data_IF_076362288739
#
_entry.id   IF_076362288739
#
_cell.length_a   1.000
_cell.length_b   1.000
_cell.length_c   1.000
_cell.angle_alpha   90.00
_cell.angle_beta   90.00
_cell.angle_gamma   90.00
#
_symmetry.space_group_name_H-M   'P 1'
#
loop_
_entity.id
_entity.type
_entity.pdbx_description
1 polymer ?
#
# COMPACT_ATOMS: atom_id res chain seq x y z
N UNK A 1 -17.24 -29.29 11.55
CA UNK A 1 -17.88 -28.62 10.26
C UNK A 1 -17.04 -27.17 9.26
N UNK A 2 -16.38 -28.08 8.67
CA UNK A 2 -15.22 -27.44 7.79
C UNK A 2 -16.47 -26.56 6.72
N UNK A 3 -15.94 -25.25 6.31
CA UNK A 3 -16.18 -24.42 5.23
C UNK A 3 -15.35 -23.64 4.92
N UNK A 4 -14.49 -23.95 4.10
CA UNK A 4 -13.50 -23.47 3.31
C UNK A 4 -13.74 -22.20 2.85
N UNK A 5 -12.98 -20.85 3.67
CA UNK A 5 -13.01 -19.33 3.30
C UNK A 5 -12.30 -19.90 1.41
N UNK A 6 -12.77 -19.68 0.90
CA UNK A 6 -12.38 -19.42 -0.95
C UNK A 6 -11.51 -17.99 -0.32
N UNK A 7 -10.00 -18.66 -1.03
CA UNK A 7 -9.10 -17.35 -1.14
C UNK A 7 -9.25 -16.96 -2.57
N UNK A 8 -10.48 -15.52 -2.65
CA UNK A 8 -10.38 -14.79 -3.85
C UNK A 8 -9.34 -13.67 -4.28
N UNK A 9 -7.73 -14.73 -4.39
CA UNK A 9 -6.97 -14.05 -4.95
C UNK A 9 -6.97 -13.55 -6.49
N UNK A 10 -6.83 -13.31 -7.26
CA UNK A 10 -6.67 -13.21 -8.82
C UNK A 10 -5.34 -13.21 -9.29
N UNK A 11 -4.46 -12.95 -8.26
CA UNK A 11 -3.07 -13.25 -8.62
C UNK A 11 -2.24 -13.92 -7.66
N UNK A 12 -1.00 -14.60 -7.57
CA UNK A 12 -0.06 -15.43 -6.67
C UNK A 12 0.33 -13.91 -6.25
N UNK A 13 0.83 -14.08 -4.97
CA UNK A 13 1.86 -13.15 -3.97
C UNK A 13 2.74 -13.81 -3.55
N UNK A 14 3.96 -13.65 -4.25
CA UNK A 14 5.71 -14.12 -3.66
C UNK A 14 5.97 -13.32 -2.50
N UNK A 15 6.35 -13.91 -1.30
CA UNK A 15 7.09 -13.09 -0.10
C UNK A 15 8.05 -12.56 -0.85
N UNK A 16 8.57 -11.14 -0.77
CA UNK A 16 9.42 -10.41 -1.12
C UNK A 16 10.59 -9.86 0.37
N UNK A 17 11.93 -9.99 0.42
CA UNK A 17 12.81 -9.81 1.25
C UNK A 17 13.39 -8.25 0.92
N UNK A 18 12.92 -7.67 0.90
CA UNK A 18 13.08 -6.18 0.99
C UNK A 18 13.13 -4.73 1.42
N UNK A 19 13.94 -3.80 1.36
CA UNK A 19 13.43 -2.66 2.29
C UNK A 19 12.50 -1.84 1.33
N UNK A 20 11.05 -1.57 2.06
CA UNK A 20 9.73 -0.69 1.26
C UNK A 20 9.84 0.34 1.82
N UNK A 21 10.07 1.65 1.67
CA UNK A 21 9.29 2.80 1.67
C UNK A 21 8.13 3.38 1.06
N UNK A 22 6.95 3.82 1.79
CA UNK A 22 5.44 3.83 1.50
C UNK A 22 5.50 5.11 1.33
N UNK A 23 5.35 6.35 0.81
CA UNK A 23 5.03 7.65 0.68
C UNK A 23 3.93 8.14 0.12
N UNK A 24 2.99 8.73 1.46
CA UNK A 24 1.64 9.06 1.14
C UNK A 24 1.84 10.45 0.27
N UNK A 25 1.55 10.37 -0.77
CA UNK A 25 1.75 11.59 -1.69
C UNK A 25 0.73 12.40 -1.82
N UNK A 26 0.61 12.58 0.03
CA UNK A 26 -0.95 13.21 0.31
C UNK A 26 -1.22 15.58 -0.16
N UNK A 27 -0.98 14.93 -1.77
CA UNK A 27 -2.07 16.02 -2.11
C UNK A 27 -2.99 16.32 -1.17
N UNK A 28 -3.95 17.49 -0.86
CA UNK A 28 -4.94 17.67 -0.44
C UNK A 28 -5.92 16.52 -0.90
N UNK A 29 -6.60 15.33 0.04
CA UNK A 29 -8.12 14.81 -0.32
C UNK A 29 -9.16 14.84 0.02
N UNK A 30 -9.84 15.91 -0.68
CA UNK A 30 -10.97 16.13 -0.30
C UNK A 30 -11.99 14.78 0.17
N UNK A 31 -12.27 14.54 1.52
CA UNK A 31 -13.34 13.74 1.83
C UNK A 31 -14.92 14.16 1.63
N UNK A 32 -15.31 13.05 1.67
CA UNK A 32 -17.03 13.48 1.37
C UNK A 32 -17.91 13.38 2.95
N UNK A 33 -16.95 12.41 3.32
CA UNK A 33 -17.98 12.60 4.69
C UNK A 33 -16.69 12.44 5.94
N UNK A 34 -16.63 13.34 7.33
CA UNK A 34 -16.22 12.32 8.52
C UNK A 34 -17.27 12.84 10.01
N UNK A 35 -16.36 11.74 10.12
CA UNK A 35 -17.05 10.87 11.33
C UNK A 35 -16.00 10.96 12.58
N UNK A 36 -16.31 12.19 13.77
CA UNK A 36 -15.30 12.44 14.40
C UNK A 36 -15.98 11.96 16.28
N UNK A 37 -14.52 11.57 17.28
CA UNK A 37 -15.48 10.97 18.23
C UNK A 37 -13.84 11.52 19.16
N UNK A 38 -14.27 11.64 20.44
CA UNK A 38 -12.92 12.05 21.46
C UNK A 38 -11.89 10.91 21.01
N UNK A 39 -12.41 9.38 20.75
CA UNK A 39 -11.49 8.63 20.26
C UNK A 39 -10.70 8.30 19.21
N UNK A 40 -11.53 8.97 17.93
CA UNK A 40 -10.75 9.10 16.81
C UNK A 40 -11.47 9.26 15.61
N UNK A 41 -11.25 9.05 14.31
CA UNK A 41 -11.43 9.74 13.12
C UNK A 41 -11.81 9.12 11.89
N UNK A 42 -13.05 9.12 11.89
CA UNK A 42 -13.52 7.92 10.30
C UNK A 42 -13.63 8.93 8.65
N UNK A 43 -12.93 8.90 7.90
CA UNK A 43 -12.86 9.60 6.77
C UNK A 43 -13.75 8.67 5.48
N UNK A 44 -14.70 9.52 4.25
CA UNK A 44 -14.77 8.70 3.08
C UNK A 44 -14.43 9.39 2.29
N UNK A 45 -13.90 9.45 1.20
CA UNK A 45 -12.76 9.86 0.51
C UNK A 45 -13.78 9.71 -1.00
N UNK A 46 -13.97 10.25 -2.46
CA UNK A 46 -14.30 10.45 -3.39
C UNK A 46 -13.58 9.26 -4.08
N UNK A 47 -11.93 8.85 -4.25
CA UNK A 47 -11.38 7.95 -4.72
C UNK A 47 -10.30 7.28 -3.72
N UNK A 48 -9.79 6.04 -4.04
CA UNK A 48 -8.77 6.02 -2.79
C UNK A 48 -7.75 7.01 -2.80
N UNK A 49 -7.09 6.72 -1.83
CA UNK A 49 -5.71 7.63 -1.35
C UNK A 49 -4.35 6.71 -2.41
N UNK A 50 -3.84 8.25 -3.24
CA UNK A 50 -2.69 7.23 -3.83
C UNK A 50 -1.52 7.55 -3.07
N UNK A 51 -0.27 6.85 -3.85
CA UNK A 51 0.76 6.70 -2.99
C UNK A 51 1.72 6.08 -3.54
N UNK A 52 3.02 6.43 -3.38
CA UNK A 52 4.33 5.53 -4.19
C UNK A 52 5.26 4.76 -3.36
N UNK A 53 5.53 3.98 -3.64
CA UNK A 53 6.05 2.73 -3.04
C UNK A 53 6.94 2.11 -3.54
N UNK A 54 8.56 2.74 -2.81
CA UNK A 54 9.44 2.39 -3.54
C UNK A 54 10.01 1.37 -2.67
N UNK A 55 10.78 0.15 -3.52
CA UNK A 55 10.98 -1.17 -2.80
C UNK A 55 12.34 -0.88 -3.42
N UNK A 56 13.65 -1.52 -2.29
CA UNK A 56 15.24 -1.32 -2.64
C UNK A 56 15.11 -2.71 -1.83
N UNK A 57 15.99 -3.04 -3.25
CA UNK A 57 16.60 -5.21 -3.52
C UNK A 57 17.57 -4.82 -2.58
N UNK A 58 18.29 -6.16 -2.04
CA UNK A 58 19.80 -6.72 -1.59
C UNK A 58 20.69 -5.76 -2.74
N UNK A 59 20.49 -5.83 -3.87
CA UNK A 59 20.85 -5.34 -5.20
C UNK A 59 21.62 -3.96 -5.35
N UNK A 60 20.66 -3.16 -4.51
CA UNK A 60 20.41 -1.97 -4.33
C UNK A 60 19.61 -1.25 -5.61
N UNK A 61 18.91 -2.34 -6.35
CA UNK A 61 17.76 -1.93 -7.37
C UNK A 61 16.87 -1.63 -6.38
N UNK A 62 16.46 0.04 -7.16
CA UNK A 62 15.31 0.47 -6.85
C UNK A 62 14.37 0.04 -7.73
N UNK A 63 12.93 -0.10 -7.08
CA UNK A 63 11.55 0.48 -8.06
C UNK A 63 10.90 0.67 -7.03
N UNK A 64 10.27 1.38 -7.98
CA UNK A 64 8.48 2.40 -7.71
C UNK A 64 7.78 2.24 -8.33
N UNK A 65 6.59 2.36 -7.68
CA UNK A 65 4.76 1.75 -8.24
C UNK A 65 4.04 3.10 -7.42
N UNK A 66 3.45 3.31 -8.75
CA UNK A 66 2.16 3.86 -8.13
C UNK A 66 0.86 3.22 -7.48
N UNK A 67 0.35 3.77 -6.81
CA UNK A 67 -0.62 2.92 -5.98
C UNK A 67 -1.63 3.56 -5.44
N UNK A 68 -3.01 2.82 -5.48
CA UNK A 68 -4.20 2.99 -4.61
C UNK A 68 -4.58 2.54 -3.30
N UNK A 69 -4.86 2.68 -2.30
CA UNK A 69 -4.76 2.24 -1.37
C UNK A 69 -6.51 2.03 -0.78
N UNK A 70 -6.66 0.44 -0.92
CA UNK A 70 -7.76 -0.05 -0.82
C UNK A 70 -8.16 -0.12 0.39
N UNK A 71 -7.42 -0.71 1.43
CA UNK A 71 -8.12 -0.61 2.64
C UNK A 71 -6.40 -0.69 3.49
N UNK A 72 -6.51 -0.38 5.03
CA UNK A 72 -5.94 -0.93 6.20
C UNK A 72 -6.55 -1.53 7.21
N UNK A 73 -5.79 -2.67 8.24
CA UNK A 73 -6.08 -2.94 8.84
C UNK A 73 -4.88 -3.27 10.51
N UNK A 74 -5.04 -3.23 11.48
CA UNK A 74 -4.14 -3.57 12.41
C UNK A 74 -3.89 -5.38 12.26
N UNK A 75 -2.78 -5.41 12.06
CA UNK A 75 -2.40 -7.15 12.34
C UNK A 75 -2.10 -7.36 13.68
N UNK A 76 -1.70 -8.56 13.96
CA UNK A 76 -0.46 -9.21 15.33
C UNK A 76 0.27 -8.21 15.87
N UNK A 77 0.66 -7.63 16.94
CA UNK A 77 1.61 -6.80 17.55
C UNK A 77 2.20 -5.58 17.14
N UNK A 78 1.01 -4.81 16.83
CA UNK A 78 1.21 -3.58 16.15
C UNK A 78 0.79 -2.77 15.40
N UNK A 79 1.31 -4.05 14.21
CA UNK A 79 1.44 -4.17 12.79
C UNK A 79 0.32 -3.43 11.94
N UNK A 80 0.57 -2.77 11.07
CA UNK A 80 -0.34 -2.50 10.23
C UNK A 80 -0.36 -2.96 8.68
N UNK A 81 -1.26 -3.28 8.46
CA UNK A 81 -1.06 -3.81 6.99
C UNK A 81 -2.44 -3.26 6.14
N UNK A 82 -1.37 -3.13 4.75
CA UNK A 82 -2.07 -2.28 3.85
C UNK A 82 -2.60 -2.94 2.47
N UNK A 83 -3.74 -3.20 2.08
CA UNK A 83 -3.71 -3.56 0.59
C UNK A 83 -3.73 -2.45 -0.57
N UNK A 84 -2.75 -2.55 -0.86
CA UNK A 84 -2.31 -1.88 -2.39
C UNK A 84 -3.06 -2.21 -3.33
N UNK A 85 -3.48 -1.10 -4.56
CA UNK A 85 -3.48 -2.14 -5.95
C UNK A 85 -2.49 -0.85 -6.86
N UNK A 86 -1.58 -1.73 -7.53
CA UNK A 86 -0.94 -0.53 -8.58
C UNK A 86 -1.48 -0.09 -9.72
N UNK A 87 -1.51 1.05 -9.61
CA UNK A 87 -2.45 1.68 -10.67
C UNK A 87 -1.45 1.87 -12.19
N UNK A 88 -0.19 2.25 -12.12
CA UNK A 88 0.64 1.77 -13.28
C UNK A 88 1.24 0.45 -13.67
N UNK A 89 1.66 -0.09 -14.21
CA UNK A 89 2.95 -1.18 -14.54
C UNK A 89 3.70 -0.68 -14.67
N UNK A 90 4.08 0.15 -15.45
CA UNK A 90 5.12 0.85 -16.20
C UNK A 90 5.85 1.60 -14.64
N UNK A 91 6.52 0.15 -13.49
CA UNK A 91 7.45 0.54 -12.67
C UNK A 91 8.81 1.10 -13.17
N UNK A 92 9.50 2.42 -12.47
CA UNK A 92 10.05 3.10 -12.78
C UNK A 92 11.57 2.49 -11.87
N UNK A 93 12.33 1.75 -12.89
CA UNK A 93 13.76 1.22 -12.07
C UNK A 93 14.75 2.70 -11.78
N UNK A 94 15.38 2.76 -10.91
CA UNK A 94 16.37 3.56 -10.53
C UNK A 94 17.65 2.61 -10.20
N UNK A 95 18.44 2.65 -10.98
CA UNK A 95 19.72 1.86 -11.03
C UNK A 95 20.90 3.01 -10.37
N UNK A 96 21.47 2.77 -8.90
CA UNK A 96 22.39 3.61 -8.39
C UNK A 96 23.65 3.01 -9.06
N UNK A 97 24.11 3.88 -9.56
CA UNK A 97 25.34 3.86 -9.67
C UNK A 97 26.01 3.87 -8.71
N UNK A 98 27.01 2.72 -8.33
CA UNK A 98 27.72 2.71 -7.59
C UNK A 98 29.37 3.08 -7.88
N UNK A 99 29.69 4.69 -7.08
CA UNK A 99 30.63 5.79 -7.17
C UNK A 99 31.76 4.72 -6.37
#
# INVERSE_FOLDING_TARGET
MDEQHKIRRRHPRTPLSAKVEFFVDADIVTAKTVDISDGGLQITTFAPVRALLRVTEESGMITEYETEMIWARKGSDQQMIFGLKIIDSDYRVLEIASF
#
